data_IF_418557665190
#
_entry.id   IF_418557665190
#
_cell.length_a   1.000
_cell.length_b   1.000
_cell.length_c   1.000
_cell.angle_alpha   90.00
_cell.angle_beta   90.00
_cell.angle_gamma   90.00
#
_symmetry.space_group_name_H-M   'P 1'
#
loop_
_entity.id
_entity.type
_entity.pdbx_description
1 polymer ?
#
# COMPACT_ATOMS: atom_id res chain seq x y z
N UNK A 1 22.84 3.95 -14.27
CA UNK A 1 21.51 3.08 -14.44
C UNK A 1 20.16 4.12 -14.33
N UNK A 2 19.36 4.51 -15.64
CA UNK A 2 18.67 5.48 -15.48
C UNK A 2 17.35 5.09 -16.03
N UNK A 3 16.91 3.75 -17.09
CA UNK A 3 16.20 3.09 -17.79
C UNK A 3 15.49 2.65 -16.99
N UNK A 4 14.13 2.28 -17.22
CA UNK A 4 13.01 1.88 -16.93
C UNK A 4 13.17 -0.16 -16.76
N UNK A 5 14.04 0.05 -17.57
CA UNK A 5 14.31 -1.87 -17.51
C UNK A 5 15.55 -1.90 -16.28
N UNK A 6 16.54 -0.96 -15.95
CA UNK A 6 17.96 -1.20 -15.22
C UNK A 6 16.50 -0.72 -13.84
N UNK A 7 15.76 -0.14 -13.41
CA UNK A 7 14.75 0.02 -12.16
C UNK A 7 14.07 -1.61 -12.42
N UNK A 8 13.67 -1.87 -13.02
CA UNK A 8 12.75 -3.55 -12.61
C UNK A 8 14.18 -4.10 -12.32
N UNK A 9 14.72 -4.30 -13.02
CA UNK A 9 16.31 -5.61 -12.54
C UNK A 9 16.71 -4.89 -11.14
N UNK A 10 16.43 -3.86 -10.48
CA UNK A 10 17.36 -3.25 -9.12
C UNK A 10 16.03 -3.52 -8.14
N UNK A 11 14.66 -3.36 -8.36
CA UNK A 11 13.83 -4.28 -7.54
C UNK A 11 13.78 -5.70 -7.50
N UNK A 12 13.61 -6.44 -8.93
CA UNK A 12 14.23 -7.70 -9.10
C UNK A 12 15.29 -8.62 -7.94
N UNK A 13 16.45 -8.00 -8.27
CA UNK A 13 17.48 -8.53 -7.37
C UNK A 13 17.48 -8.12 -5.58
N UNK A 14 16.41 -7.28 -5.54
CA UNK A 14 16.48 -7.11 -3.66
C UNK A 14 15.45 -7.85 -3.60
N UNK A 15 14.52 -8.14 -4.18
CA UNK A 15 13.17 -8.71 -3.51
C UNK A 15 12.76 -10.59 -4.15
N UNK A 16 13.87 -11.13 -5.21
CA UNK A 16 14.08 -12.31 -5.45
C UNK A 16 15.10 -13.03 -5.08
N UNK A 17 15.20 -14.15 -4.86
CA UNK A 17 16.15 -15.31 -4.65
C UNK A 17 17.24 -15.45 -6.00
N UNK A 18 18.52 -15.12 -5.89
CA UNK A 18 19.58 -15.06 -7.00
C UNK A 18 19.46 -16.45 -7.78
N UNK A 19 19.30 -17.49 -7.26
CA UNK A 19 19.26 -18.59 -7.45
C UNK A 19 18.02 -18.82 -8.35
N UNK A 20 16.82 -18.67 -7.86
CA UNK A 20 15.11 -18.67 -8.40
C UNK A 20 14.57 -17.58 -9.07
N UNK A 21 15.34 -16.49 -8.79
CA UNK A 21 14.48 -14.87 -9.32
C UNK A 21 13.45 -15.30 -10.51
N UNK A 22 14.03 -15.99 -11.93
CA UNK A 22 12.36 -16.00 -13.18
C UNK A 22 12.17 -17.09 -12.91
N UNK A 23 11.81 -17.80 -11.63
CA UNK A 23 10.92 -19.00 -11.88
C UNK A 23 10.01 -18.55 -10.55
N UNK A 24 10.65 -17.76 -9.60
CA UNK A 24 9.90 -16.77 -8.55
C UNK A 24 8.88 -15.82 -9.40
N UNK A 25 9.85 -15.06 -10.19
CA UNK A 25 8.78 -14.32 -10.81
C UNK A 25 7.78 -14.48 -11.84
N UNK A 26 8.15 -15.88 -12.32
CA UNK A 26 6.75 -17.00 -13.42
C UNK A 26 5.29 -17.04 -12.24
N UNK A 27 5.89 -17.82 -11.16
CA UNK A 27 5.28 -17.79 -9.66
C UNK A 27 4.12 -17.13 -9.31
N UNK A 28 4.66 -15.72 -9.09
CA UNK A 28 3.95 -14.04 -9.14
C UNK A 28 3.34 -13.76 -10.03
N UNK A 29 3.71 -13.27 -11.35
CA UNK A 29 3.23 -12.67 -12.26
C UNK A 29 2.92 -13.74 -13.63
N UNK A 30 2.88 -14.73 -13.11
CA UNK A 30 2.13 -15.83 -14.33
C UNK A 30 2.91 -15.42 -15.93
N UNK A 31 4.14 -14.44 -16.19
CA UNK A 31 4.68 -14.42 -17.40
C UNK A 31 5.85 -15.75 -17.20
N UNK A 32 5.58 -16.46 -18.13
CA UNK A 32 6.85 -16.88 -18.52
C UNK A 32 8.38 -17.10 -17.67
N UNK A 33 8.90 -18.20 -17.37
CA UNK A 33 10.24 -17.64 -16.64
C UNK A 33 11.23 -17.26 -17.78
N UNK A 34 11.09 -17.87 -19.09
CA UNK A 34 11.94 -17.69 -20.52
C UNK A 34 12.09 -16.05 -20.69
N UNK A 35 10.86 -15.66 -20.66
CA UNK A 35 10.48 -14.13 -20.56
C UNK A 35 10.99 -13.00 -19.98
N UNK A 36 11.36 -13.55 -18.53
CA UNK A 36 11.77 -13.02 -17.60
C UNK A 36 13.60 -13.06 -17.83
N UNK A 37 13.45 -14.34 -18.40
CA UNK A 37 15.22 -14.62 -18.36
C UNK A 37 15.65 -13.63 -19.58
N UNK A 38 14.30 -13.76 -20.62
CA UNK A 38 15.27 -12.82 -21.98
C UNK A 38 15.36 -11.13 -21.61
N UNK A 39 14.61 -11.00 -20.64
CA UNK A 39 14.54 -9.25 -20.52
C UNK A 39 15.97 -9.34 -19.72
N UNK A 40 15.91 -9.82 -18.39
CA UNK A 40 17.56 -9.66 -17.19
C UNK A 40 18.65 -9.76 -18.12
N UNK A 41 18.45 -10.49 -19.58
CA UNK A 41 19.56 -10.97 -20.55
C UNK A 41 19.78 -9.61 -21.22
N UNK A 42 18.77 -8.38 -21.23
CA UNK A 42 18.92 -7.03 -22.42
C UNK A 42 18.77 -7.72 -23.38
N UNK A 43 17.93 -9.09 -23.93
CA UNK A 43 17.84 -9.37 -25.47
C UNK A 43 15.94 -8.85 -25.63
N UNK A 44 15.05 -8.20 -24.21
CA UNK A 44 14.04 -7.96 -24.75
C UNK A 44 14.11 -6.87 -23.86
N UNK A 45 12.98 -5.53 -24.43
CA UNK A 45 12.53 -4.74 -23.10
C UNK A 45 11.81 -4.79 -22.22
N UNK A 46 12.06 -4.20 -21.39
CA UNK A 46 10.50 -4.16 -20.61
C UNK A 46 9.41 -3.98 -21.02
N UNK A 47 8.06 -5.41 -20.69
CA UNK A 47 6.74 -4.69 -21.49
C UNK A 47 6.24 -4.25 -19.99
N UNK A 48 4.90 -4.27 -20.84
CA UNK A 48 3.92 -3.32 -20.13
C UNK A 48 2.97 -4.00 -18.37
N UNK A 49 3.05 -5.60 -19.23
CA UNK A 49 2.78 -6.90 -18.01
C UNK A 49 4.28 -7.19 -17.13
N UNK A 50 4.93 -6.76 -17.74
CA UNK A 50 6.11 -6.80 -16.57
C UNK A 50 6.03 -5.81 -15.35
N UNK A 51 5.85 -4.60 -15.90
CA UNK A 51 5.71 -3.18 -15.17
C UNK A 51 4.42 -3.24 -14.08
N UNK A 52 3.07 -4.07 -15.17
CA UNK A 52 2.57 -4.00 -13.82
C UNK A 52 2.58 -5.14 -13.25
N UNK A 53 3.03 -6.85 -13.48
CA UNK A 53 3.43 -7.53 -12.11
C UNK A 53 4.30 -6.90 -10.97
N UNK A 54 5.12 -6.19 -11.52
CA UNK A 54 6.41 -6.30 -10.29
C UNK A 54 5.51 -4.74 -9.68
N UNK A 55 4.93 -3.56 -9.85
CA UNK A 55 4.48 -2.71 -9.48
C UNK A 55 2.84 -3.29 -8.71
N UNK A 56 2.27 -4.36 -8.94
CA UNK A 56 1.72 -4.90 -8.20
C UNK A 56 2.13 -5.52 -6.51
N UNK A 57 3.16 -6.38 -7.13
CA UNK A 57 3.81 -7.13 -6.42
C UNK A 57 4.67 -6.39 -4.94
N UNK A 58 5.57 -5.48 -5.73
CA UNK A 58 6.09 -4.38 -5.10
C UNK A 58 5.80 -2.76 -5.28
N UNK A 59 4.63 -2.65 -4.97
CA UNK A 59 4.09 -1.31 -4.93
C UNK A 59 4.58 0.24 -4.64
N UNK A 60 4.93 -0.30 -3.21
CA UNK A 60 6.32 0.69 -2.40
C UNK A 60 6.83 1.76 -3.49
N UNK A 61 7.40 0.49 -4.95
CA UNK A 61 8.62 1.02 -5.89
C UNK A 61 7.89 1.38 -7.15
N UNK A 62 6.41 1.50 -7.03
CA UNK A 62 5.61 1.48 -8.54
C UNK A 62 5.63 2.84 -9.03
N UNK A 63 5.82 4.20 -8.10
CA UNK A 63 6.14 5.67 -8.44
C UNK A 63 7.38 5.44 -9.00
N UNK A 64 8.65 4.97 -8.39
CA UNK A 64 9.96 5.21 -8.39
C UNK A 64 10.56 4.81 -9.57
N UNK A 65 9.64 3.53 -10.13
CA UNK A 65 10.15 2.40 -11.16
C UNK A 65 9.45 3.43 -12.40
N UNK A 66 8.72 3.94 -12.65
CA UNK A 66 7.86 4.89 -13.87
C UNK A 66 8.48 6.29 -13.95
N UNK A 67 8.72 6.63 -12.82
CA UNK A 67 9.24 8.13 -13.13
C UNK A 67 10.01 8.40 -12.71
N UNK A 68 11.19 7.38 -11.73
CA UNK A 68 12.43 7.61 -11.37
C UNK A 68 12.43 8.27 -10.35
N UNK A 69 11.01 9.34 -10.02
CA UNK A 69 11.32 9.88 -8.67
C UNK A 69 10.79 9.13 -7.12
N UNK A 70 11.31 9.63 -6.03
CA UNK A 70 10.73 9.23 -4.69
C UNK A 70 10.10 9.86 -4.22
N UNK A 71 8.96 9.48 -3.33
CA UNK A 71 8.43 9.83 -2.50
C UNK A 71 7.95 9.45 -1.32
N UNK A 72 9.60 9.60 -0.59
CA UNK A 72 9.34 8.75 0.93
C UNK A 72 8.25 9.00 1.74
N UNK A 73 7.29 10.52 2.05
CA UNK A 73 6.30 10.72 2.78
C UNK A 73 5.15 9.78 2.55
N UNK A 74 5.05 9.52 1.11
CA UNK A 74 3.84 8.44 1.11
C UNK A 74 4.20 7.27 0.76
N UNK A 75 5.60 7.17 1.37
CA UNK A 75 6.11 5.52 1.21
C UNK A 75 6.07 4.73 -0.53
N UNK A 76 6.21 5.82 -1.29
CA UNK A 76 7.15 5.61 -2.61
C UNK A 76 8.41 5.86 -2.59
N UNK A 77 9.76 4.88 -2.63
CA UNK A 77 10.82 4.54 -2.67
C UNK A 77 11.57 4.12 -3.53
N UNK A 78 12.70 3.82 -3.80
CA UNK A 78 13.77 3.27 -4.21
C UNK A 78 14.23 2.27 -3.46
N UNK A 79 14.37 0.91 -3.81
CA UNK A 79 15.60 -0.14 -3.75
C UNK A 79 16.82 0.19 -2.86
N UNK A 80 17.51 -0.18 -2.01
CA UNK A 80 18.31 -0.04 -1.48
C UNK A 80 19.46 0.05 -2.09
N UNK A 81 19.86 -0.33 -2.97
CA UNK A 81 20.94 -0.06 -4.16
C UNK A 81 20.89 1.44 -5.02
N UNK A 82 19.89 1.68 -4.47
CA UNK A 82 19.68 3.49 -5.41
C UNK A 82 19.63 4.09 -3.96
N UNK A 83 20.04 5.38 -4.07
CA UNK A 83 19.87 6.52 -3.20
C UNK A 83 18.38 6.94 -3.88
N UNK A 84 17.83 6.80 -4.57
CA UNK A 84 16.50 7.71 -4.81
C UNK A 84 16.82 9.09 -5.43
N UNK A 85 15.52 9.57 -6.10
CA UNK A 85 15.77 11.08 -5.95
C UNK A 85 14.64 11.69 -5.73
N UNK A 86 14.45 12.93 -5.43
CA UNK A 86 14.95 13.76 -4.94
C UNK A 86 15.41 13.22 -3.47
N UNK A 87 14.78 12.18 -2.70
CA UNK A 87 15.08 12.24 -1.30
C UNK A 87 15.12 10.55 -1.41
N UNK A 88 15.94 10.04 -0.77
CA UNK A 88 16.17 8.97 -0.31
C UNK A 88 15.05 8.33 0.90
N UNK A 89 14.96 6.87 1.33
CA UNK A 89 14.18 7.01 2.27
C UNK A 89 13.26 5.42 2.06
N UNK A 90 13.45 5.00 3.21
CA UNK A 90 12.79 3.43 3.79
C UNK A 90 11.41 3.30 3.57
N UNK A 91 11.14 1.89 2.70
CA UNK A 91 9.60 1.77 2.55
C UNK A 91 8.89 1.71 4.13
N UNK A 92 7.94 2.62 4.47
CA UNK A 92 7.16 2.85 5.58
C UNK A 92 6.07 1.62 5.75
N UNK A 93 6.39 0.65 6.49
CA UNK A 93 5.09 -0.56 6.30
C UNK A 93 3.99 -0.40 6.42
N UNK A 94 3.39 0.44 6.76
CA UNK A 94 1.82 1.05 6.83
C UNK A 94 1.44 1.50 5.67
N UNK A 95 2.76 2.17 5.02
CA UNK A 95 2.05 2.36 3.16
C UNK A 95 2.46 1.63 2.77
N UNK A 96 3.33 0.29 2.82
CA UNK A 96 3.63 -1.15 1.58
C UNK A 96 1.77 -1.88 2.07
N UNK A 97 1.50 -1.88 3.56
CA UNK A 97 0.37 -2.55 4.16
C UNK A 97 -1.31 -2.13 3.21
N UNK A 98 -1.04 -0.60 3.05
CA UNK A 98 -2.08 0.16 2.71
C UNK A 98 -2.25 -0.51 1.19
N UNK A 99 -1.07 -0.32 0.09
CA UNK A 99 -1.51 -0.51 -1.00
C UNK A 99 -1.71 -1.48 -1.31
N UNK A 100 -0.85 -2.92 -0.64
CA UNK A 100 -0.92 -4.20 -1.11
C UNK A 100 -2.83 -4.35 -0.48
N UNK A 101 -3.38 -3.96 0.33
CA UNK A 101 -4.47 -3.89 0.48
C UNK A 101 -5.77 -3.09 -0.23
N UNK A 102 -5.36 -2.47 -0.79
CA UNK A 102 -6.18 -1.32 -1.52
C UNK A 102 -6.36 -2.26 -2.85
N UNK A 103 -4.60 -3.04 -3.53
CA UNK A 103 -4.18 -3.86 -4.32
C UNK A 103 -5.72 -4.88 -4.45
N UNK A 104 -5.75 -5.54 -3.14
CA UNK A 104 -6.62 -6.77 -2.49
C UNK A 104 -7.77 -6.27 -3.22
N UNK A 105 -8.43 -5.40 -2.20
CA UNK A 105 -10.03 -4.97 -2.66
C UNK A 105 -10.24 -4.58 -3.90
N UNK A 106 -9.43 -3.85 -4.81
CA UNK A 106 -9.83 -3.60 -5.83
C UNK A 106 -9.48 -4.85 -7.08
N UNK A 107 -8.92 -5.52 -6.75
CA UNK A 107 -8.87 -7.34 -7.80
C UNK A 107 -10.02 -7.68 -7.41
N UNK A 108 -10.86 -7.82 -6.34
CA UNK A 108 -11.59 -8.52 -5.28
C UNK A 108 -12.69 -8.01 -5.68
N UNK A 109 -12.87 -6.50 -6.64
CA UNK A 109 -13.99 -5.60 -6.93
C UNK A 109 -14.31 -6.08 -8.10
N UNK A 110 -12.97 -6.07 -8.63
CA UNK A 110 -13.42 -6.92 -10.08
C UNK A 110 -13.84 -8.27 -10.24
N UNK A 111 -13.25 -8.85 -9.57
CA UNK A 111 -14.08 -10.23 -10.01
C UNK A 111 -15.64 -10.60 -9.61
N UNK A 112 -15.64 -9.40 -8.45
CA UNK A 112 -17.25 -9.14 -8.31
C UNK A 112 -17.64 -8.73 -9.38
N UNK A 113 -17.32 -8.11 -10.39
CA UNK A 113 -18.33 -7.06 -11.07
C UNK A 113 -18.13 -7.50 -12.23
N UNK A 114 -17.16 -8.84 -12.75
CA UNK A 114 -16.64 -9.71 -14.36
C UNK A 114 -17.98 -10.88 -13.66
N UNK A 115 -17.72 -10.97 -13.05
CA UNK A 115 -18.47 -12.50 -12.36
C UNK A 115 -20.16 -12.11 -12.68
N UNK A 116 -20.42 -10.82 -12.25
CA UNK A 116 -22.28 -10.20 -12.24
C UNK A 116 -22.56 -9.85 -13.47
N UNK A 117 -21.41 -9.26 -14.65
CA UNK A 117 -21.55 -9.45 -15.97
C UNK A 117 -21.68 -10.62 -16.63
N UNK A 118 -21.13 -11.67 -16.23
CA UNK A 118 -21.12 -12.85 -16.78
C UNK A 118 -22.30 -13.52 -16.55
N UNK A 119 -23.08 -13.24 -15.49
CA UNK A 119 -24.12 -13.80 -15.02
C UNK A 119 -25.22 -13.21 -16.06
N UNK A 120 -25.24 -12.00 -16.15
CA UNK A 120 -25.74 -11.42 -17.37
C UNK A 120 -26.20 -10.90 -18.54
N UNK A 121 -24.69 -11.61 -19.05
CA UNK A 121 -24.62 -10.96 -20.56
C UNK A 121 -24.29 -12.82 -20.97
N UNK A 122 -23.60 -13.88 -20.38
CA UNK A 122 -22.95 -14.82 -20.24
C UNK A 122 -21.23 -15.14 -20.42
N UNK A 123 -21.21 -16.04 -21.10
CA UNK A 123 -19.68 -15.99 -20.96
C UNK A 123 -18.98 -15.12 -21.86
N UNK A 124 -19.18 -15.18 -23.19
CA UNK A 124 -18.74 -13.99 -23.59
C UNK A 124 -19.42 -12.69 -24.13
N UNK A 125 -19.86 -12.81 -22.52
CA UNK A 125 -20.13 -11.08 -22.46
C UNK A 125 -20.29 -10.24 -23.73
N UNK A 126 -21.18 -10.44 -24.49
CA UNK A 126 -21.82 -9.97 -25.72
C UNK A 126 -20.69 -8.97 -26.64
N UNK A 127 -19.34 -9.82 -26.46
CA UNK A 127 -18.05 -9.32 -27.41
C UNK A 127 -17.69 -8.09 -26.55
N UNK A 128 -17.87 -7.70 -25.73
CA UNK A 128 -17.46 -6.52 -24.58
C UNK A 128 -15.77 -7.39 -23.99
N UNK A 129 -14.54 -6.20 -24.05
CA UNK A 129 -13.83 -6.61 -23.12
C UNK A 129 -14.26 -6.49 -21.80
N UNK A 130 -13.03 -6.99 -20.71
CA UNK A 130 -13.10 -6.73 -19.56
C UNK A 130 -12.65 -5.49 -19.04
N UNK A 131 -12.16 -4.65 -19.79
CA UNK A 131 -11.51 -3.11 -19.88
C UNK A 131 -12.82 -2.16 -19.99
N UNK A 132 -13.79 -2.84 -21.21
CA UNK A 132 -14.71 -1.79 -21.18
C UNK A 132 -16.02 -1.84 -20.87
N UNK A 133 -15.97 -2.99 -19.39
CA UNK A 133 -17.16 -3.20 -18.60
C UNK A 133 -16.92 -3.23 -17.48
N UNK A 134 -15.39 -2.68 -17.11
CA UNK A 134 -15.10 -2.62 -15.65
C UNK A 134 -14.06 -1.58 -15.33
N UNK A 135 -15.39 -0.60 -15.58
CA UNK A 135 -14.55 1.20 -14.72
C UNK A 135 -14.71 1.01 -13.34
N UNK A 136 -13.84 2.14 -13.52
CA UNK A 136 -13.39 2.79 -11.37
C UNK A 136 -15.06 2.80 -10.80
N UNK A 137 -16.21 3.58 -11.46
CA UNK A 137 -17.24 4.12 -11.07
C UNK A 137 -17.82 2.39 -11.15
N UNK A 138 -18.14 1.05 -11.53
CA UNK A 138 -17.72 -0.10 -11.30
C UNK A 138 -17.70 -0.48 -10.73
N UNK A 139 -16.62 -0.95 -10.38
CA UNK A 139 -15.67 -1.23 -9.05
C UNK A 139 -15.83 -0.52 -7.68
N UNK A 140 -15.95 0.54 -7.68
CA UNK A 140 -16.41 1.33 -6.41
C UNK A 140 -18.29 1.00 -6.43
N UNK A 141 -18.53 0.18 -6.79
CA UNK A 141 -20.15 0.00 -6.90
C UNK A 141 -20.70 -1.82 -6.72
N UNK A 142 -19.15 -2.40 -6.80
CA UNK A 142 -18.83 -3.66 -6.82
C UNK A 142 -20.35 -4.40 -5.41
N UNK A 143 -20.19 -4.19 -4.61
CA UNK A 143 -20.88 -4.79 -3.62
C UNK A 143 -22.36 -4.25 -4.15
N UNK A 144 -22.85 -3.50 -4.53
CA UNK A 144 -23.96 -2.71 -5.04
C UNK A 144 -24.38 -3.72 -5.90
N UNK A 145 -23.66 -3.67 -6.73
CA UNK A 145 -23.70 -4.66 -8.21
C UNK A 145 -24.22 -6.02 -7.72
N UNK A 146 -23.32 -6.45 -6.92
CA UNK A 146 -23.93 -8.09 -6.73
C UNK A 146 -24.71 -8.14 -5.64
N UNK A 147 -25.34 -7.12 -5.05
CA UNK A 147 -26.46 -7.77 -4.04
C UNK A 147 -27.91 -7.47 -4.76
N UNK A 148 -27.52 -6.32 -5.90
CA UNK A 148 -29.31 -5.49 -6.45
C UNK A 148 -30.22 -4.88 -5.24
N UNK A 149 -30.12 -5.30 -3.92
CA UNK A 149 -30.81 -4.60 -3.01
C UNK A 149 -30.20 -4.24 -1.83
N UNK A 150 -30.12 -2.95 -0.78
CA UNK A 150 -29.24 -3.03 0.50
C UNK A 150 -29.75 -3.98 1.48
N UNK A 151 -31.08 -4.85 1.64
CA UNK A 151 -31.42 -5.79 2.13
C UNK A 151 -30.96 -6.86 2.11
N UNK A 152 -30.29 -7.75 1.05
CA UNK A 152 -30.22 -8.76 0.70
C UNK A 152 -28.82 -9.43 1.51
N UNK A 153 -29.09 -10.61 2.03
CA UNK A 153 -27.48 -11.56 2.09
C UNK A 153 -26.62 -11.64 1.96
N UNK A 154 -25.60 -10.79 2.30
CA UNK A 154 -24.29 -11.08 1.58
C UNK A 154 -24.12 -12.92 0.76
N UNK A 155 -23.25 -12.59 -0.54
CA UNK A 155 -22.49 -13.62 -0.88
C UNK A 155 -21.68 -13.98 -0.43
N UNK A 156 -20.30 -14.94 -0.22
CA UNK A 156 -19.90 -15.78 -0.11
C UNK A 156 -18.62 -14.63 -0.36
N UNK A 157 -18.71 -14.28 -1.55
CA UNK A 157 -17.43 -12.89 -2.30
C UNK A 157 -17.45 -11.88 -1.94
N UNK A 158 -19.07 -11.43 -1.58
CA UNK A 158 -18.98 -10.25 -0.92
C UNK A 158 -18.83 -10.42 0.60
N UNK A 159 -18.94 -11.38 1.06
CA UNK A 159 -18.19 -11.49 2.50
C UNK A 159 -16.70 -11.10 2.51
N UNK A 160 -15.99 -11.81 1.66
CA UNK A 160 -14.65 -11.20 1.17
C UNK A 160 -14.46 -10.29 1.11
N UNK A 161 -15.35 -9.54 0.25
CA UNK A 161 -15.44 -8.27 -0.13
C UNK A 161 -15.20 -7.32 1.07
N UNK A 162 -16.26 -7.33 1.75
CA UNK A 162 -16.62 -6.43 2.85
C UNK A 162 -14.98 -7.19 4.01
N UNK A 163 -14.47 -7.83 4.10
CA UNK A 163 -13.14 -8.34 5.09
C UNK A 163 -12.22 -7.37 4.15
N UNK A 164 -12.14 -7.41 3.18
CA UNK A 164 -10.97 -6.96 2.63
C UNK A 164 -11.13 -5.06 2.54
N UNK A 165 -11.99 -4.75 2.69
CA UNK A 165 -12.54 -3.43 2.80
C UNK A 165 -12.13 -2.54 4.20
N UNK A 166 -12.76 -3.49 5.14
CA UNK A 166 -12.36 -3.52 6.01
C UNK A 166 -11.33 -3.20 6.83
N UNK A 167 -10.07 -4.19 6.10
CA UNK A 167 -8.86 -4.87 6.35
C UNK A 167 -8.43 -2.82 5.60
N UNK A 168 -8.83 -2.57 4.45
CA UNK A 168 -8.46 -1.50 3.82
C UNK A 168 -8.59 -0.05 4.48
N UNK A 169 -9.78 -0.06 5.11
CA UNK A 169 -9.65 1.20 5.77
C UNK A 169 -9.22 1.52 7.13
N UNK A 170 -8.49 -0.22 7.92
CA UNK A 170 -7.64 -0.13 9.00
C UNK A 170 -6.67 0.32 8.56
N UNK A 171 -5.50 0.28 7.25
CA UNK A 171 -4.43 0.62 6.74
C UNK A 171 -4.48 1.99 6.25
N UNK A 172 -5.60 2.20 5.83
CA UNK A 172 -5.61 3.92 5.46
C UNK A 172 -5.59 4.32 6.34
N UNK A 173 -6.10 4.56 7.74
CA UNK A 173 -5.94 4.96 9.19
C UNK A 173 -4.89 4.89 9.81
N UNK A 174 -4.12 3.81 9.91
CA UNK A 174 -2.75 3.73 10.28
C UNK A 174 -1.88 4.66 9.13
N UNK A 175 -1.41 4.60 7.62
CA UNK A 175 -1.62 5.48 6.80
C UNK A 175 -1.36 6.47 7.29
N UNK A 176 -2.70 7.03 7.35
CA UNK A 176 -2.57 8.71 7.75
C UNK A 176 -2.48 9.13 9.05
N UNK A 177 -2.41 8.16 10.27
CA UNK A 177 -1.71 8.46 11.45
C UNK A 177 0.22 8.55 10.81
N UNK A 178 0.48 7.82 10.24
CA UNK A 178 2.29 8.06 10.08
C UNK A 178 2.68 8.78 9.26
N UNK A 179 1.25 9.60 8.35
CA UNK A 179 1.49 10.48 7.31
C UNK A 179 1.61 12.30 8.40
N UNK A 180 0.88 11.53 9.19
CA UNK A 180 0.76 13.22 10.27
C UNK A 180 1.87 12.80 11.27
N UNK A 181 2.45 12.42 11.45
CA UNK A 181 3.85 12.04 12.19
C UNK A 181 4.49 12.83 11.82
N UNK A 182 5.35 12.42 10.24
CA UNK A 182 5.73 13.02 9.41
C UNK A 182 5.69 14.76 9.41
N UNK A 183 4.62 14.95 9.09
CA UNK A 183 4.54 16.81 9.35
C UNK A 183 4.85 17.37 10.93
N UNK A 184 5.56 16.50 11.33
CA UNK A 184 5.86 17.09 13.11
C UNK A 184 6.99 17.81 13.12
N UNK A 185 7.91 18.20 11.46
CA UNK A 185 8.79 19.17 12.04
C UNK A 185 8.09 20.36 11.09
N UNK A 186 7.13 20.73 11.42
CA UNK A 186 6.61 21.65 11.17
C UNK A 186 6.02 22.65 11.97
N UNK A 187 6.09 22.28 13.22
CA UNK A 187 4.99 22.46 14.61
C UNK A 187 6.20 22.93 15.74
N UNK A 188 5.89 23.54 16.33
CA UNK A 188 6.87 23.73 18.00
C UNK A 188 6.17 22.90 18.59
N UNK A 189 6.95 22.70 19.99
CA UNK A 189 6.55 21.87 21.02
C UNK A 189 4.80 21.56 21.40
N UNK A 190 4.04 22.32 21.40
CA UNK A 190 2.64 22.22 21.39
C UNK A 190 1.85 21.95 20.41
N UNK A 191 1.96 22.00 19.51
CA UNK A 191 1.73 21.71 18.19
C UNK A 191 2.12 19.65 17.70
N UNK A 192 3.48 19.51 18.29
CA UNK A 192 3.91 18.56 18.21
C UNK A 192 2.93 17.61 19.36
N UNK A 193 3.00 17.87 20.63
CA UNK A 193 2.15 17.65 21.69
C UNK A 193 0.83 17.44 21.34
N UNK A 194 -0.39 18.13 20.48
CA UNK A 194 -1.20 17.83 20.21
C UNK A 194 -1.24 16.49 19.00
N UNK A 195 -0.21 16.53 17.94
CA UNK A 195 -0.06 15.94 16.96
C UNK A 195 0.13 14.42 17.34
N UNK A 196 0.39 14.13 18.38
CA UNK A 196 0.98 12.79 19.04
C UNK A 196 -0.61 12.62 19.99
N UNK A 197 -1.06 13.29 20.44
CA UNK A 197 -2.19 13.16 21.35
C UNK A 197 -3.48 12.84 19.89
N UNK A 198 -3.55 13.77 18.99
CA UNK A 198 -4.23 13.18 17.70
C UNK A 198 -3.54 11.56 17.50
N UNK A 199 -2.98 11.40 17.15
CA UNK A 199 -2.69 9.79 16.87
C UNK A 199 -2.88 9.27 17.80
N UNK A 200 -2.54 9.13 18.79
CA UNK A 200 -3.31 8.38 19.99
C UNK A 200 -4.68 7.86 19.92
N UNK A 201 -5.52 9.15 19.91
CA UNK A 201 -6.81 9.01 19.82
C UNK A 201 -7.59 8.18 18.14
N UNK A 202 -6.61 8.35 17.08
CA UNK A 202 -6.69 7.56 16.42
C UNK A 202 -6.30 5.83 16.05
N UNK A 203 -5.35 5.74 17.06
CA UNK A 203 -5.00 4.37 17.49
C UNK A 203 -6.24 3.58 18.51
N UNK A 204 -6.80 4.35 18.91
CA UNK A 204 -7.90 3.88 20.14
C UNK A 204 -8.96 3.52 18.94
N UNK A 205 -9.28 4.61 18.17
CA UNK A 205 -10.33 4.76 16.82
C UNK A 205 -10.16 3.55 16.01
N UNK A 206 -9.18 2.72 16.20
CA UNK A 206 -8.32 1.48 15.22
C UNK A 206 -8.91 0.47 15.98
N UNK A 207 -8.42 0.44 16.93
CA UNK A 207 -8.47 -0.75 17.76
C UNK A 207 -10.33 -1.01 17.99
N UNK A 208 -11.09 -0.05 18.23
CA UNK A 208 -12.63 -0.32 18.46
C UNK A 208 -13.20 -0.73 17.04
N UNK A 209 -12.90 -0.42 16.04
CA UNK A 209 -12.51 -0.86 14.65
C UNK A 209 -12.51 -2.36 14.85
N UNK A 210 -11.58 -2.70 15.34
CA UNK A 210 -10.98 -4.26 15.38
C UNK A 210 -12.00 -4.98 15.91
N UNK A 211 -12.77 -5.65 15.37
CA UNK A 211 -13.85 -6.73 16.05
C UNK A 211 -12.90 -8.01 16.65
N UNK A 212 -13.34 -8.05 18.05
CA UNK A 212 -12.24 -8.90 18.77
C UNK A 212 -12.09 -10.15 18.21
N UNK A 213 -10.71 -10.13 17.81
CA UNK A 213 -10.16 -12.26 16.93
C UNK A 213 -10.22 -11.79 15.70
N UNK A 214 -10.49 -11.09 14.91
CA UNK A 214 -10.47 -11.03 13.35
C UNK A 214 -9.55 -10.44 12.85
N UNK A 215 -8.64 -9.69 13.09
CA UNK A 215 -7.86 -8.81 12.61
C UNK A 215 -6.50 -8.28 13.09
N UNK A 216 -5.36 -8.77 13.84
CA UNK A 216 -3.58 -8.75 14.01
C UNK A 216 -3.12 -7.43 13.13
N UNK A 217 -3.32 -6.09 14.14
CA UNK A 217 -2.50 -5.00 13.65
C UNK A 217 -1.25 -4.49 14.15
N UNK A 218 -0.04 -5.14 13.43
CA UNK A 218 1.42 -4.31 13.79
C UNK A 218 1.11 -3.17 14.00
N UNK A 219 1.94 -2.24 15.26
CA UNK A 219 1.89 -0.65 14.91
C UNK A 219 3.25 -0.64 15.12
N UNK A 220 4.27 -1.36 15.25
CA UNK A 220 5.44 -1.12 15.49
C UNK A 220 6.36 0.04 14.65
N UNK A 221 6.83 0.54 13.93
CA UNK A 221 6.87 2.01 13.28
C UNK A 221 6.49 3.03 13.56
N UNK A 222 4.92 2.83 13.87
CA UNK A 222 4.66 4.06 14.40
C UNK A 222 4.55 3.85 15.97
N UNK A 223 4.76 3.27 16.60
CA UNK A 223 5.15 2.97 18.04
C UNK A 223 6.38 3.25 18.29
N UNK A 224 6.92 3.16 17.57
CA UNK A 224 8.42 3.56 18.07
C UNK A 224 9.27 5.20 17.05
N UNK A 225 7.79 5.85 16.74
CA UNK A 225 8.21 7.42 16.45
C UNK A 225 7.36 8.12 17.11
N UNK A 226 6.15 7.52 17.70
CA UNK A 226 5.39 7.87 18.98
C UNK A 226 6.26 8.04 20.27
N UNK A 227 6.97 7.24 20.58
CA UNK A 227 7.58 6.98 21.65
C UNK A 227 9.07 8.04 21.71
N UNK A 228 9.34 7.94 20.83
CA UNK A 228 10.75 8.91 20.18
C UNK A 228 9.96 10.82 20.48
N UNK A 229 9.23 10.75 19.98
CA UNK A 229 8.31 12.10 20.17
C UNK A 229 8.15 12.52 21.46
N UNK A 230 8.20 11.55 22.40
CA UNK A 230 7.12 11.89 23.73
C UNK A 230 8.48 11.87 24.85
N UNK A 231 9.40 11.59 23.92
CA UNK A 231 11.03 11.58 24.78
C UNK A 231 11.24 12.70 24.54
N UNK A 232 11.41 13.14 23.41
CA UNK A 232 11.71 14.73 22.78
C UNK A 232 10.44 15.84 23.98
N UNK A 233 9.08 15.73 23.82
CA UNK A 233 8.69 16.50 24.53
C UNK A 233 9.01 16.58 25.96
N UNK A 234 9.34 15.17 27.03
CA UNK A 234 9.82 15.00 27.88
C UNK A 234 10.59 15.82 28.33
N UNK A 235 11.74 15.89 27.84
CA UNK A 235 13.23 16.27 27.60
C UNK A 235 12.74 17.87 27.61
N UNK A 236 11.99 18.25 26.82
CA UNK A 236 12.12 19.75 26.42
C UNK A 236 11.51 20.19 28.02
N UNK A 237 10.42 19.82 28.12
CA UNK A 237 9.32 20.02 29.32
C UNK A 237 10.06 19.92 30.66
N UNK A 238 10.82 19.33 30.95
CA UNK A 238 11.96 19.35 32.18
C UNK A 238 13.00 20.29 31.99
N UNK A 239 13.73 20.90 30.85
CA UNK A 239 14.42 22.29 30.50
C UNK A 239 13.97 23.40 31.18
N UNK A 240 12.31 23.32 30.48
CA UNK A 240 11.91 24.60 30.61
C UNK A 240 11.51 24.55 32.39
N UNK A 241 11.16 23.87 32.99
CA UNK A 241 10.99 24.08 34.32
C UNK A 241 11.83 24.51 35.54
N UNK A 242 13.40 23.75 34.59
CA UNK A 242 14.30 23.85 35.11
C UNK A 242 14.92 25.06 35.02
N UNK A 243 14.58 25.91 34.17
CA UNK A 243 15.21 27.68 33.92
C UNK A 243 14.12 28.34 34.32
N UNK A 244 12.80 28.09 34.82
CA UNK A 244 11.78 28.62 35.27
C UNK A 244 11.67 28.53 36.93
N UNK A 245 13.18 27.53 37.30
CA UNK A 245 12.86 27.45 39.11
C UNK A 245 14.41 28.59 39.27
N UNK A 246 15.07 28.72 38.39
CA UNK A 246 16.59 29.57 38.87
C UNK A 246 16.02 31.09 39.06
N UNK A 247 15.06 31.09 38.24
CA UNK A 247 14.55 32.72 37.99
C UNK A 247 13.99 33.67 39.37
#
# INVERSE_FOLDING_TARGET
MDTLGDRIMLIIKEKTSEVRRWKELEEISGIAATTWQSFGRARQRATSEMVEAVSKQWPQFAFWLVTGLTDPEYGHVAPRESDGYPYSGSGQDNSVRYFQDAIAARQQARELVLNWWKEELGEDLGGLTPSELVTDFELQSARQLRLGSRNAKPTPDVIKYDSLISKLKISKSLRRAEILLETEKEFDYEGTEALVGLVEDMKVTIEKKMKPGKLSVSYGELDKKLEKLKERIEMHNKYTSMNNSEG
#
